data_IF_075012309978
#
_entry.id   IF_075012309978
#
_cell.length_a   1.000
_cell.length_b   1.000
_cell.length_c   1.000
_cell.angle_alpha   90.00
_cell.angle_beta   90.00
_cell.angle_gamma   90.00
#
_symmetry.space_group_name_H-M   'P 1'
#
loop_
_entity.id
_entity.type
_entity.pdbx_description
1 polymer ?
#
# COMPACT_ATOMS: atom_id res chain seq x y z
N UNK A 1 13.72 -55.34 -48.03
CA UNK A 1 12.10 -55.24 -48.18
C UNK A 1 12.41 -54.50 -47.01
N UNK A 2 12.22 -52.64 -47.05
CA UNK A 2 11.69 -51.97 -45.67
C UNK A 2 10.55 -51.09 -46.04
N UNK A 3 9.49 -51.70 -45.06
CA UNK A 3 8.15 -50.72 -45.00
C UNK A 3 7.92 -49.51 -45.02
N UNK A 4 8.73 -48.26 -45.22
CA UNK A 4 7.94 -47.01 -44.87
C UNK A 4 6.48 -47.18 -44.35
N UNK A 5 6.68 -46.64 -42.22
CA UNK A 5 5.01 -46.57 -41.88
C UNK A 5 4.51 -45.03 -42.89
N UNK A 6 4.00 -45.10 -43.28
CA UNK A 6 3.31 -43.86 -43.59
C UNK A 6 2.62 -43.73 -42.51
N UNK A 7 2.77 -42.19 -41.94
CA UNK A 7 1.88 -41.63 -40.46
C UNK A 7 1.00 -40.88 -41.00
N UNK A 8 -0.66 -41.04 -41.11
CA UNK A 8 -1.28 -40.71 -41.83
C UNK A 8 -2.02 -39.40 -40.35
N UNK A 9 -1.82 -37.98 -40.30
CA UNK A 9 -2.02 -37.05 -39.35
C UNK A 9 -3.65 -37.22 -39.37
N UNK A 10 -4.16 -37.58 -38.10
CA UNK A 10 -5.44 -37.53 -37.65
C UNK A 10 -5.88 -36.77 -38.02
N UNK A 11 -7.42 -35.88 -38.59
CA UNK A 11 -7.37 -35.37 -38.61
C UNK A 11 -8.46 -34.79 -37.15
N UNK A 12 -7.88 -33.20 -37.13
CA UNK A 12 -8.28 -32.21 -35.97
C UNK A 12 -9.58 -31.65 -36.15
N UNK A 13 -10.73 -32.23 -36.42
CA UNK A 13 -12.01 -32.26 -36.70
C UNK A 13 -12.72 -33.07 -35.66
N UNK A 14 -13.42 -32.15 -34.41
CA UNK A 14 -13.76 -32.80 -33.38
C UNK A 14 -13.75 -32.69 -32.16
N UNK A 15 -12.41 -31.62 -31.84
CA UNK A 15 -12.55 -31.83 -30.60
C UNK A 15 -12.84 -30.32 -30.44
N UNK A 16 -14.49 -30.32 -29.70
CA UNK A 16 -14.81 -29.29 -28.85
C UNK A 16 -14.12 -28.38 -27.92
N UNK A 17 -13.87 -27.49 -27.86
CA UNK A 17 -12.86 -27.20 -26.47
C UNK A 17 -13.72 -27.20 -25.38
N UNK A 18 -13.33 -28.53 -24.49
CA UNK A 18 -13.92 -28.39 -23.08
C UNK A 18 -14.16 -26.40 -22.55
N UNK A 19 -15.40 -26.91 -22.38
CA UNK A 19 -15.92 -25.04 -21.70
C UNK A 19 -15.50 -24.96 -20.70
N UNK A 20 -14.17 -25.32 -20.39
CA UNK A 20 -13.33 -24.65 -19.11
C UNK A 20 -12.00 -24.09 -19.52
N UNK A 21 -12.93 -22.91 -20.18
CA UNK A 21 -11.95 -21.61 -20.70
C UNK A 21 -12.33 -21.39 -19.59
N UNK A 22 -11.42 -19.78 -18.87
CA UNK A 22 -11.21 -18.95 -17.93
C UNK A 22 -13.03 -18.37 -18.09
N UNK A 23 -13.05 -18.35 -16.78
CA UNK A 23 -14.61 -17.84 -17.18
C UNK A 23 -14.41 -16.46 -17.05
N UNK A 24 -15.13 -15.56 -18.32
CA UNK A 24 -14.96 -14.40 -18.50
C UNK A 24 -14.79 -13.45 -17.44
N UNK A 25 -13.94 -12.75 -17.28
CA UNK A 25 -13.81 -12.13 -16.10
C UNK A 25 -15.16 -10.63 -16.26
N UNK A 26 -15.91 -10.77 -15.19
CA UNK A 26 -17.01 -10.47 -15.28
C UNK A 26 -16.51 -8.62 -15.02
N UNK A 27 -17.35 -7.74 -15.04
CA UNK A 27 -17.59 -6.17 -15.36
C UNK A 27 -17.01 -6.17 -13.67
N UNK A 28 -15.99 -5.60 -13.41
CA UNK A 28 -15.17 -5.15 -12.38
C UNK A 28 -15.76 -4.33 -11.53
N UNK A 29 -16.28 -4.77 -10.21
CA UNK A 29 -17.33 -4.54 -9.07
C UNK A 29 -17.06 -2.82 -8.90
N UNK A 30 -17.84 -1.73 -8.18
CA UNK A 30 -17.50 -0.64 -7.82
C UNK A 30 -17.80 -0.81 -6.12
N UNK A 31 -17.68 0.19 -5.38
CA UNK A 31 -17.34 0.16 -4.24
C UNK A 31 -18.92 -0.43 -3.44
N UNK A 32 -19.99 0.11 -4.20
CA UNK A 32 -21.02 0.07 -3.94
C UNK A 32 -21.66 -1.11 -3.87
N UNK A 33 -21.55 -1.99 -5.24
CA UNK A 33 -21.90 -2.85 -5.01
C UNK A 33 -21.06 -4.37 -4.23
N UNK A 34 -20.02 -3.90 -3.60
CA UNK A 34 -19.43 -4.67 -2.62
C UNK A 34 -20.59 -5.01 -1.27
N UNK A 35 -19.96 -5.56 -0.71
CA UNK A 35 -20.88 -6.05 0.78
C UNK A 35 -20.20 -5.22 1.90
N UNK A 36 -21.94 -4.23 2.46
CA UNK A 36 -21.43 -3.81 3.51
C UNK A 36 -20.26 -3.66 4.27
N UNK A 37 -19.28 -4.78 5.07
CA UNK A 37 -18.43 -5.11 5.43
C UNK A 37 -16.97 -4.88 4.70
N UNK A 38 -17.07 -5.85 3.26
CA UNK A 38 -16.00 -5.55 2.69
C UNK A 38 -15.39 -3.82 2.52
N UNK A 39 -16.66 -3.06 1.75
CA UNK A 39 -16.79 -1.94 1.34
C UNK A 39 -15.82 -0.92 2.40
N UNK A 40 -16.43 -1.42 3.85
CA UNK A 40 -16.16 -0.82 5.22
C UNK A 40 -14.62 -0.99 5.41
N UNK A 41 -14.22 -2.57 5.41
CA UNK A 41 -12.82 -2.69 5.65
C UNK A 41 -11.98 -1.83 4.40
N UNK A 42 -12.27 -1.87 3.33
CA UNK A 42 -11.75 -0.83 1.88
C UNK A 42 -11.44 0.49 2.17
N UNK A 43 -12.68 0.88 2.84
CA UNK A 43 -12.90 2.09 2.95
C UNK A 43 -11.41 2.91 4.14
N UNK A 44 -12.14 1.99 5.21
CA UNK A 44 -10.98 2.29 6.78
C UNK A 44 -9.55 1.91 5.99
N UNK A 45 -9.37 1.43 5.22
CA UNK A 45 -7.86 1.43 4.88
C UNK A 45 -7.91 2.83 3.71
N UNK A 46 -7.91 3.25 2.80
CA UNK A 46 -7.93 4.28 2.25
C UNK A 46 -8.36 5.06 3.18
N UNK A 47 -8.90 5.14 4.25
CA UNK A 47 -8.68 6.17 5.18
C UNK A 47 -7.39 6.58 5.61
N UNK A 48 -6.79 5.27 6.32
CA UNK A 48 -5.72 4.93 6.92
C UNK A 48 -4.44 5.40 5.83
N UNK A 49 -4.55 5.03 4.61
CA UNK A 49 -3.29 5.32 3.81
C UNK A 49 -3.27 6.33 3.57
N UNK A 50 -4.42 7.17 3.39
CA UNK A 50 -4.44 8.77 2.81
C UNK A 50 -4.10 9.20 3.90
N UNK A 51 -4.40 9.10 5.53
CA UNK A 51 -4.32 10.25 6.75
C UNK A 51 -2.53 9.85 7.00
N UNK A 52 -2.05 8.65 6.71
CA UNK A 52 -0.57 8.38 6.98
C UNK A 52 0.09 8.90 6.04
N UNK A 53 0.03 8.99 5.06
CA UNK A 53 0.16 9.45 3.41
C UNK A 53 0.61 8.46 2.70
N UNK A 54 0.59 7.08 2.62
CA UNK A 54 1.10 5.61 2.27
C UNK A 54 1.20 4.91 3.25
N UNK A 55 1.02 3.56 3.10
CA UNK A 55 0.74 2.61 4.04
C UNK A 55 2.21 1.27 3.71
N UNK A 56 3.09 0.67 4.82
CA UNK A 56 3.43 -0.02 4.29
C UNK A 56 2.83 -1.90 3.78
N UNK A 57 3.75 -2.20 2.82
CA UNK A 57 2.92 -3.47 2.00
C UNK A 57 2.16 -4.38 2.95
N UNK A 58 2.42 -4.72 4.12
CA UNK A 58 2.08 -5.54 5.16
C UNK A 58 0.21 -4.94 5.28
N UNK A 59 0.17 -4.09 5.28
CA UNK A 59 -1.23 -3.18 5.42
C UNK A 59 -2.33 -3.50 4.64
N UNK A 60 -1.33 -3.61 3.14
CA UNK A 60 -2.26 -4.34 1.86
C UNK A 60 -2.16 -5.98 2.04
N UNK A 61 -1.28 -6.45 2.74
CA UNK A 61 -1.58 -7.98 3.12
C UNK A 61 -2.97 -8.21 4.13
N UNK A 62 -3.08 -7.33 5.43
CA UNK A 62 -3.62 -7.62 6.43
C UNK A 62 -5.35 -6.84 5.75
N UNK A 63 -5.41 -6.26 4.82
CA UNK A 63 -6.47 -5.36 3.61
C UNK A 63 -6.91 -7.47 2.95
N UNK A 64 -5.88 -8.09 2.43
CA UNK A 64 -6.23 -8.84 1.82
C UNK A 64 -6.89 -10.08 2.25
N UNK A 65 -6.41 -10.08 3.59
CA UNK A 65 -6.50 -11.14 4.76
C UNK A 65 -7.83 -11.07 5.20
N UNK A 66 -8.18 -9.84 5.42
CA UNK A 66 -9.47 -9.21 6.00
C UNK A 66 -10.43 -9.52 4.31
N UNK A 67 -10.45 -9.38 3.52
CA UNK A 67 -10.93 -9.60 2.60
C UNK A 67 -11.30 -10.94 1.98
N UNK A 68 -10.59 -12.06 2.66
CA UNK A 68 -10.49 -13.76 2.57
C UNK A 68 -11.94 -14.12 2.40
N UNK A 69 -12.42 -14.70 1.39
CA UNK A 69 -13.93 -15.71 1.09
C UNK A 69 -14.68 -14.43 0.24
N UNK A 70 -14.21 -13.28 0.02
CA UNK A 70 -15.37 -12.12 -0.44
C UNK A 70 -14.61 -11.89 -1.94
N UNK A 71 -14.74 -12.93 -2.55
CA UNK A 71 -14.17 -12.83 -3.91
C UNK A 71 -14.30 -11.19 -5.23
N UNK A 72 -15.13 -10.78 -5.37
CA UNK A 72 -15.67 -9.16 -5.92
C UNK A 72 -14.68 -7.74 -5.28
N UNK A 73 -14.73 -8.60 -3.84
CA UNK A 73 -14.04 -6.99 -2.53
C UNK A 73 -12.26 -7.63 -3.20
N UNK A 74 -11.98 -8.79 -3.06
CA UNK A 74 -10.76 -8.97 -3.58
C UNK A 74 -10.32 -8.51 -5.07
N UNK A 75 -10.89 -8.54 -6.02
CA UNK A 75 -11.21 -7.95 -7.35
C UNK A 75 -11.08 -6.45 -7.55
N UNK A 76 -12.03 -6.30 -6.91
CA UNK A 76 -12.06 -4.42 -6.46
C UNK A 76 -10.65 -4.45 -5.80
N UNK A 77 -9.95 -5.05 -5.15
CA UNK A 77 -8.55 -4.34 -4.89
C UNK A 77 -7.53 -4.43 -5.24
N UNK A 78 -7.58 -5.58 -6.12
CA UNK A 78 -6.72 -6.39 -7.44
C UNK A 78 -6.53 -5.02 -8.02
N UNK A 79 -7.87 -4.34 -8.85
CA UNK A 79 -7.58 -3.24 -9.70
C UNK A 79 -6.40 -2.10 -9.06
N UNK A 80 -6.47 -1.81 -8.01
CA UNK A 80 -5.43 -0.62 -7.16
C UNK A 80 -3.84 -1.49 -7.31
N UNK A 81 -4.36 -2.76 -6.51
CA UNK A 81 -2.55 -3.04 -6.30
C UNK A 81 -2.12 -4.07 -7.33
N UNK A 82 -2.71 -4.50 -8.04
CA UNK A 82 -2.09 -5.71 -9.12
C UNK A 82 -1.99 -4.88 -10.83
N UNK A 83 -3.10 -4.16 -11.49
CA UNK A 83 -3.09 -3.62 -11.65
C UNK A 83 -3.17 -2.14 -11.77
N UNK A 84 -2.36 -1.46 -10.95
CA UNK A 84 -1.98 -0.20 -10.84
C UNK A 84 -3.01 0.60 -11.02
N UNK A 85 -4.35 0.48 -10.96
CA UNK A 85 -5.46 1.41 -11.47
C UNK A 85 -5.91 2.34 -10.64
N UNK A 86 -6.36 3.30 -10.39
CA UNK A 86 -6.88 4.04 -8.81
C UNK A 86 -8.57 3.86 -9.35
N UNK A 87 -9.46 3.28 -9.22
CA UNK A 87 -10.91 3.30 -9.13
C UNK A 87 -11.15 4.86 -8.66
N UNK A 88 -12.41 5.14 -9.68
CA UNK A 88 -12.86 7.04 -9.37
C UNK A 88 -13.42 7.14 -7.73
N UNK A 89 -14.29 5.87 -7.64
CA UNK A 89 -14.88 5.72 -6.31
C UNK A 89 -13.88 5.36 -4.79
N UNK A 90 -12.43 5.39 -5.74
CA UNK A 90 -11.59 5.00 -4.70
C UNK A 90 -10.90 6.82 -4.51
N UNK A 91 -10.34 7.00 -5.75
CA UNK A 91 -9.94 8.49 -5.59
C UNK A 91 -11.29 9.93 -4.74
N UNK A 92 -12.60 9.28 -4.84
CA UNK A 92 -13.74 9.89 -4.49
C UNK A 92 -13.35 9.93 -2.93
N UNK A 93 -13.25 8.72 -2.22
CA UNK A 93 -13.07 8.64 -0.89
C UNK A 93 -11.37 9.25 -0.56
N UNK A 94 -10.46 9.12 -1.55
CA UNK A 94 -9.07 9.73 -1.15
C UNK A 94 -9.70 11.43 -1.04
N UNK A 95 -10.00 11.84 -1.96
CA UNK A 95 -10.18 13.20 -2.13
C UNK A 95 -11.27 13.92 -0.22
N UNK A 96 -12.59 12.88 -0.39
CA UNK A 96 -12.99 13.36 0.45
C UNK A 96 -12.06 13.26 2.31
N UNK A 97 -11.56 12.81 2.04
CA UNK A 97 -10.31 12.23 3.35
C UNK A 97 -9.56 13.54 3.40
N UNK A 98 -9.24 13.80 2.21
CA UNK A 98 -8.36 15.02 2.16
C UNK A 98 -8.91 16.54 2.04
N UNK A 99 -10.13 16.64 2.30
CA UNK A 99 -11.18 17.74 2.33
C UNK A 99 -11.29 17.78 4.20
N UNK A 100 -11.39 16.67 4.78
CA UNK A 100 -11.56 16.35 6.14
C UNK A 100 -10.74 16.59 6.99
N UNK A 101 -9.25 16.39 6.38
CA UNK A 101 -7.94 16.84 7.26
C UNK A 101 -6.98 18.40 6.73
N UNK A 102 -7.97 18.66 5.88
CA UNK A 102 -7.41 20.36 5.52
C UNK A 102 -8.66 21.19 6.44
N UNK A 103 -10.04 20.67 6.45
CA UNK A 103 -11.08 21.16 7.39
C UNK A 103 -10.64 20.91 9.02
N UNK A 104 -9.55 20.11 9.44
CA UNK A 104 -9.41 19.43 10.51
C UNK A 104 -7.91 20.40 10.85
N UNK A 105 -6.99 20.62 9.94
CA UNK A 105 -5.73 21.49 10.11
C UNK A 105 -6.10 22.85 10.09
N UNK A 106 -7.15 23.32 9.36
CA UNK A 106 -7.97 24.73 9.81
C UNK A 106 -8.53 24.57 11.14
N UNK A 107 -8.63 24.00 12.13
CA UNK A 107 -9.10 24.04 13.49
C UNK A 107 -8.16 23.78 14.57
N UNK A 108 -6.92 23.61 13.95
CA UNK A 108 -5.52 23.13 14.70
C UNK A 108 -5.66 21.67 15.85
N UNK A 109 -6.51 20.81 14.09
CA UNK A 109 -6.61 18.93 14.71
C UNK A 109 -5.96 18.38 14.43
N UNK A 110 -4.93 17.39 14.64
CA UNK A 110 -4.25 16.41 13.92
C UNK A 110 -4.96 15.15 13.41
N UNK A 111 -5.42 15.30 12.68
CA UNK A 111 -6.66 14.19 11.90
C UNK A 111 -6.25 12.92 12.23
N UNK A 112 -4.83 12.51 11.73
CA UNK A 112 -4.49 11.25 11.44
C UNK A 112 -3.99 10.96 12.86
N UNK A 113 -3.45 11.39 14.09
CA UNK A 113 -3.49 11.22 15.64
C UNK A 113 -4.52 10.80 16.09
N UNK A 114 -6.05 11.78 15.76
CA UNK A 114 -7.33 11.52 16.43
C UNK A 114 -7.42 9.83 15.56
N UNK A 115 -7.49 9.91 14.21
CA UNK A 115 -7.93 8.57 14.31
C UNK A 115 -6.65 7.38 14.33
N UNK A 116 -6.25 7.46 14.51
CA UNK A 116 -5.05 6.34 15.46
C UNK A 116 -5.58 6.19 16.85
N UNK A 117 -5.77 6.85 17.48
CA UNK A 117 -6.48 7.08 18.72
C UNK A 117 -7.82 5.73 18.66
N UNK A 118 -8.45 6.43 17.70
CA UNK A 118 -9.85 5.67 17.39
C UNK A 118 -10.36 4.56 16.88
N UNK A 119 -9.33 4.30 15.94
CA UNK A 119 -9.13 2.74 15.49
C UNK A 119 -8.44 1.60 16.26
N UNK A 120 -7.59 2.24 17.41
CA UNK A 120 -7.30 1.15 18.02
C UNK A 120 -8.16 0.79 18.88
N UNK A 121 -9.54 1.04 19.38
CA UNK A 121 -10.30 0.81 19.62
C UNK A 121 -11.58 -0.18 19.17
N UNK A 122 -11.58 -1.34 18.96
CA UNK A 122 -12.49 -2.33 18.07
C UNK A 122 -14.16 -2.11 18.26
N UNK A 123 -14.60 -1.12 17.31
CA UNK A 123 -15.98 -0.66 16.99
C UNK A 123 -16.02 -1.55 16.07
N UNK A 124 -16.92 -2.50 15.61
CA UNK A 124 -17.77 -2.96 14.26
C UNK A 124 -18.71 -1.81 14.25
N UNK A 125 -19.06 -1.82 12.85
CA UNK A 125 -20.24 -1.35 12.31
C UNK A 125 -19.95 0.20 11.79
N UNK A 126 -19.33 1.01 12.29
CA UNK A 126 -19.33 2.24 11.75
C UNK A 126 -18.80 2.78 10.42
N UNK A 127 -19.65 3.20 9.65
CA UNK A 127 -19.21 4.13 7.88
C UNK A 127 -17.33 4.68 8.53
N UNK A 128 -16.34 4.21 8.00
CA UNK A 128 -15.00 5.00 8.36
C UNK A 128 -14.97 6.56 8.00
N UNK A 129 -15.52 6.44 7.13
CA UNK A 129 -16.14 8.29 6.79
C UNK A 129 -16.78 8.85 7.42
N UNK A 130 -17.61 8.20 8.10
CA UNK A 130 -18.37 9.04 9.51
C UNK A 130 -18.01 9.47 10.22
N UNK A 131 -16.95 8.12 10.76
CA UNK A 131 -16.28 8.00 11.72
C UNK A 131 -14.88 9.76 11.75
N UNK A 132 -14.42 9.49 10.52
CA UNK A 132 -13.92 10.86 10.19
C UNK A 132 -13.85 12.05 10.10
N UNK A 133 -15.08 12.19 9.58
CA UNK A 133 -16.20 13.51 9.77
C UNK A 133 -16.18 13.70 11.03
N UNK A 134 -16.69 13.22 12.28
CA UNK A 134 -16.78 13.33 13.42
C UNK A 134 -15.69 13.71 14.07
N UNK A 135 -14.58 13.18 14.09
CA UNK A 135 -12.81 13.76 14.30
C UNK A 135 -12.77 14.47 13.99
N UNK A 136 -13.10 14.90 12.47
CA UNK A 136 -12.62 16.32 12.14
C UNK A 136 -13.40 17.65 12.41
N UNK A 137 -14.89 17.06 13.26
CA UNK A 137 -15.59 18.10 13.58
C UNK A 137 -16.77 18.81 12.96
N UNK A 138 -17.26 18.00 11.57
CA UNK A 138 -17.84 18.31 10.93
C UNK A 138 -19.18 17.84 11.86
N UNK A 139 -20.09 18.69 12.28
CA UNK A 139 -21.17 18.74 13.07
C UNK A 139 -22.71 18.59 12.18
N UNK A 140 -22.79 17.36 12.80
CA UNK A 140 -24.41 16.38 12.47
C UNK A 140 -24.55 16.47 13.80
N UNK A 141 -26.06 17.42 14.50
CA UNK A 141 -26.17 17.85 15.41
C UNK A 141 -26.47 16.34 16.86
N UNK A 142 -25.91 16.84 17.71
CA UNK A 142 -26.48 16.26 19.38
C UNK A 142 -26.71 15.01 19.39
N UNK A 143 -26.32 14.28 19.97
CA UNK A 143 -26.33 13.39 21.54
C UNK A 143 -25.43 13.21 22.52
N UNK A 144 -25.45 13.40 23.80
CA UNK A 144 -24.96 13.52 24.65
C UNK A 144 -24.06 12.12 25.67
N UNK A 145 -23.03 11.86 25.11
CA UNK A 145 -22.45 10.56 25.65
C UNK A 145 -21.99 10.78 27.05
N UNK A 146 -22.61 10.00 27.82
CA UNK A 146 -22.26 9.22 29.39
C UNK A 146 -21.03 8.95 29.15
N UNK A 147 -20.28 9.78 30.40
CA UNK A 147 -19.44 9.52 30.51
C UNK A 147 -19.40 7.71 31.25
N UNK A 148 -17.62 7.06 30.60
CA UNK A 148 -17.63 5.73 31.66
C UNK A 148 -16.81 5.42 31.93
N UNK A 149 -15.96 6.71 32.27
CA UNK A 149 -14.47 6.53 33.01
C UNK A 149 -15.49 6.76 34.35
N UNK A 150 -15.49 5.34 34.90
CA UNK A 150 -15.41 4.75 36.58
C UNK A 150 -15.41 3.40 36.86
N UNK A 151 -13.78 2.69 36.26
CA UNK A 151 -13.40 1.71 37.37
C UNK A 151 -11.86 1.82 36.40
N UNK A 152 -11.03 1.53 37.87
CA UNK A 152 -9.44 1.42 37.44
C UNK A 152 -9.37 -0.26 37.80
N UNK A 153 -8.41 -0.73 37.18
CA UNK A 153 -7.86 -1.97 36.95
C UNK A 153 -9.04 -3.04 36.69
N UNK A 154 -7.74 -3.83 35.51
CA UNK A 154 -7.30 -5.00 35.06
C UNK A 154 -6.66 -5.11 33.90
N UNK A 155 -4.98 -4.35 33.98
CA UNK A 155 -4.27 -4.77 32.93
C UNK A 155 -3.29 -6.17 33.85
N UNK A 156 -3.94 -6.95 33.55
CA UNK A 156 -4.00 -8.62 33.07
C UNK A 156 -2.75 -8.90 31.89
N UNK A 157 -1.39 -8.39 32.07
CA UNK A 157 -0.46 -9.41 31.43
C UNK A 157 -1.18 -10.20 29.90
N UNK A 158 -1.09 -9.94 29.08
CA UNK A 158 -0.55 -11.00 27.43
C UNK A 158 0.93 -11.62 27.18
N UNK A 159 1.17 -12.56 27.93
CA UNK A 159 2.84 -13.27 27.66
C UNK A 159 2.80 -13.61 25.90
N UNK A 160 3.50 -13.18 25.58
CA UNK A 160 4.50 -13.91 24.51
C UNK A 160 4.12 -14.46 23.29
N UNK A 161 3.68 -14.27 21.81
CA UNK A 161 3.90 -15.30 20.83
C UNK A 161 5.23 -14.94 20.28
N UNK A 162 6.22 -16.45 20.91
CA UNK A 162 7.38 -16.51 20.03
C UNK A 162 6.83 -16.49 18.20
N UNK A 163 7.68 -15.81 17.88
CA UNK A 163 7.91 -15.57 15.98
C UNK A 163 9.77 -15.47 16.17
N UNK A 164 10.66 -16.32 17.04
CA UNK A 164 12.27 -15.88 16.73
C UNK A 164 13.04 -16.53 14.98
N UNK A 165 12.29 -15.28 13.85
CA UNK A 165 12.81 -15.36 12.92
C UNK A 165 14.07 -14.29 13.32
N UNK A 166 14.88 -15.44 13.72
CA UNK A 166 16.47 -14.92 13.98
C UNK A 166 17.26 -14.79 13.04
N UNK A 167 17.22 -13.59 12.53
CA UNK A 167 18.31 -13.15 10.82
C UNK A 167 19.53 -12.98 12.00
N UNK A 168 20.33 -13.72 12.09
CA UNK A 168 21.54 -13.32 12.67
C UNK A 168 22.15 -11.87 11.89
N UNK A 169 22.33 -11.13 12.17
CA UNK A 169 22.73 -9.73 12.07
C UNK A 169 24.08 -9.93 11.69
N UNK A 170 24.86 -9.21 10.68
CA UNK A 170 25.77 -9.62 10.13
C UNK A 170 26.64 -8.08 10.29
N UNK A 171 27.38 -8.22 11.64
CA UNK A 171 28.65 -7.12 11.45
C UNK A 171 27.60 -5.74 13.20
N UNK A 172 28.38 -5.22 13.78
CA UNK A 172 28.43 -4.51 14.95
C UNK A 172 27.34 -3.31 14.95
N UNK A 173 27.06 -3.17 13.56
CA UNK A 173 26.42 -1.72 13.59
C UNK A 173 25.19 -2.03 12.25
N UNK A 174 23.79 -1.50 12.45
CA UNK A 174 22.81 -1.36 11.44
C UNK A 174 23.16 -0.49 10.13
N UNK A 175 22.92 -1.48 8.92
CA UNK A 175 23.17 -0.79 7.82
C UNK A 175 22.96 0.25 7.53
N UNK A 176 23.60 1.25 6.79
CA UNK A 176 22.54 2.27 6.43
C UNK A 176 22.70 2.44 5.06
N UNK A 177 21.88 3.24 4.08
CA UNK A 177 21.52 2.79 2.73
C UNK A 177 22.69 2.76 1.53
N UNK A 178 23.78 4.01 1.92
CA UNK A 178 24.71 4.49 1.57
C UNK A 178 26.10 3.07 1.40
N UNK A 179 25.54 2.21 2.38
CA UNK A 179 26.99 0.92 2.68
C UNK A 179 26.21 0.02 2.10
N UNK A 180 25.22 0.22 1.30
CA UNK A 180 24.52 -1.22 0.15
C UNK A 180 25.02 -1.06 -1.06
N UNK A 181 25.33 -1.49 -2.10
CA UNK A 181 25.79 -1.88 -3.50
C UNK A 181 24.71 -1.36 -4.24
N UNK A 182 25.33 -0.55 -5.60
CA UNK A 182 25.11 0.71 -5.86
C UNK A 182 23.40 0.15 -6.40
N UNK A 183 23.24 -0.89 -6.95
CA UNK A 183 22.54 -1.84 -7.37
C UNK A 183 21.10 -1.77 -6.41
N UNK A 184 21.81 -2.20 -5.09
CA UNK A 184 20.35 -2.39 -4.09
C UNK A 184 20.28 -0.80 -4.04
N UNK A 185 21.22 0.03 -4.06
CA UNK A 185 20.81 1.22 -3.11
C UNK A 185 19.76 2.32 -4.61
N UNK A 186 19.61 1.53 -5.55
CA UNK A 186 18.68 2.00 -6.74
C UNK A 186 17.54 1.70 -6.46
N UNK A 187 17.17 -0.01 -6.62
CA UNK A 187 15.96 -0.67 -5.95
C UNK A 187 15.71 -0.34 -4.68
N UNK A 188 16.22 -0.14 -3.60
CA UNK A 188 15.76 0.12 -2.33
C UNK A 188 15.12 1.43 -2.30
N UNK A 189 15.97 2.68 -3.27
CA UNK A 189 15.61 4.15 -3.41
C UNK A 189 14.21 4.13 -4.04
N UNK A 190 14.33 3.24 -5.11
CA UNK A 190 13.49 3.61 -6.01
C UNK A 190 11.75 2.97 -5.34
N UNK A 191 11.52 1.44 -4.75
CA UNK A 191 10.41 1.25 -3.81
C UNK A 191 10.30 2.36 -3.12
N UNK A 192 11.09 2.81 -1.89
CA UNK A 192 10.84 3.41 -0.95
C UNK A 192 9.99 5.10 -1.56
N UNK A 193 10.22 5.30 -2.54
CA UNK A 193 9.63 6.31 -3.72
C UNK A 193 8.07 6.06 -4.28
N UNK A 194 8.24 5.04 -4.57
CA UNK A 194 7.03 4.79 -5.43
C UNK A 194 6.15 3.82 -4.23
N UNK A 195 6.17 3.63 -2.98
CA UNK A 195 5.88 3.15 -1.94
C UNK A 195 4.65 4.47 -1.64
N UNK A 196 5.74 5.66 -1.22
CA UNK A 196 5.28 6.59 -0.79
C UNK A 196 4.38 7.25 -1.75
N UNK A 197 4.60 7.67 -3.18
CA UNK A 197 4.03 8.17 -4.17
C UNK A 197 2.73 7.77 -4.18
N UNK A 198 2.70 5.94 -4.44
CA UNK A 198 1.16 5.17 -4.88
C UNK A 198 0.85 4.60 -3.73
N UNK A 199 0.96 5.53 -2.08
CA UNK A 199 0.38 5.61 -1.07
C UNK A 199 0.22 4.21 -0.60
N UNK A 200 1.08 3.27 -0.92
CA UNK A 200 1.32 1.75 -0.60
C UNK A 200 1.66 1.15 -2.15
N UNK A 201 2.13 0.16 -2.09
CA UNK A 201 2.62 -0.97 -3.35
C UNK A 201 2.11 -2.14 -2.57
N UNK A 202 2.35 -2.57 -3.83
CA UNK A 202 1.60 -4.48 -3.69
C UNK A 202 2.37 -5.09 -2.90
N UNK A 203 2.19 -6.20 -1.66
CA UNK A 203 2.93 -7.18 -1.42
C UNK A 203 3.96 -7.55 -2.37
N UNK A 204 3.62 -8.05 -3.43
CA UNK A 204 4.36 -8.99 -3.85
C UNK A 204 5.82 -8.12 -4.81
N UNK A 205 6.03 -6.88 -4.83
CA UNK A 205 6.60 -6.25 -4.87
C UNK A 205 7.74 -5.70 -4.03
N UNK A 206 7.03 -5.72 -2.64
CA UNK A 206 8.06 -6.29 -1.40
C UNK A 206 8.79 -7.13 -1.97
N UNK A 207 7.84 -8.40 -1.74
CA UNK A 207 8.54 -9.49 -1.86
C UNK A 207 9.66 -9.92 -3.03
N UNK A 208 9.42 -9.44 -3.69
CA UNK A 208 10.06 -9.54 -5.33
C UNK A 208 11.50 -8.64 -5.06
N UNK A 209 11.56 -7.65 -4.23
CA UNK A 209 12.41 -6.90 -4.05
C UNK A 209 13.62 -8.12 -3.24
N UNK A 210 12.87 -8.59 -1.67
CA UNK A 210 13.38 -9.47 -0.63
C UNK A 210 13.72 -10.65 -1.89
N UNK A 211 13.06 -10.88 -2.66
CA UNK A 211 13.96 -12.51 -3.26
C UNK A 211 14.92 -11.94 -4.19
N UNK A 212 14.65 -10.46 -4.63
CA UNK A 212 16.12 -10.24 -5.94
C UNK A 212 17.49 -10.19 -4.38
N UNK A 213 17.39 -9.66 -3.91
CA UNK A 213 18.78 -9.75 -2.93
C UNK A 213 18.98 -11.32 -2.09
N UNK A 214 17.70 -11.83 -1.67
CA UNK A 214 17.96 -13.49 -1.81
C UNK A 214 18.88 -14.16 -3.17
N UNK A 215 18.49 -14.42 -3.92
CA UNK A 215 19.10 -14.72 -5.23
C UNK A 215 20.70 -14.17 -5.53
N UNK A 216 20.74 -13.25 -5.25
CA UNK A 216 21.98 -12.09 -5.13
C UNK A 216 23.29 -12.67 -4.04
N UNK A 217 22.47 -12.97 -3.25
CA UNK A 217 23.25 -13.29 -1.87
C UNK A 217 23.08 -11.38 -1.26
N UNK A 218 22.73 -10.75 -1.25
CA UNK A 218 23.00 -9.30 -0.90
C UNK A 218 22.25 -9.34 0.85
N UNK A 219 23.12 -10.34 1.33
CA UNK A 219 22.06 -10.00 2.87
C UNK A 219 21.95 -8.91 3.67
N UNK A 220 22.70 -7.79 3.35
CA UNK A 220 22.98 -6.25 3.97
C UNK A 220 21.99 -5.72 3.29
N UNK A 221 21.21 -5.81 2.27
CA UNK A 221 20.06 -4.84 2.02
C UNK A 221 19.05 -5.95 1.99
N UNK A 222 19.04 -6.91 2.56
CA UNK A 222 18.05 -7.87 3.32
C UNK A 222 17.95 -7.02 4.90
N UNK A 223 18.41 -7.04 5.47
CA UNK A 223 18.62 -6.49 6.57
C UNK A 223 18.27 -5.14 6.62
N UNK A 224 18.59 -4.46 5.61
CA UNK A 224 18.30 -3.05 5.59
C UNK A 224 16.44 -2.38 5.82
N UNK A 225 16.02 -3.55 4.93
CA UNK A 225 14.20 -3.99 4.80
C UNK A 225 13.78 -3.84 5.66
N UNK A 226 14.40 -5.10 6.42
CA UNK A 226 14.01 -5.62 7.97
C UNK A 226 13.83 -4.49 9.03
N UNK A 227 14.85 -3.84 8.83
CA UNK A 227 14.82 -2.47 9.93
C UNK A 227 13.44 -1.80 9.90
N UNK A 228 13.55 -1.81 8.11
CA UNK A 228 11.88 -0.42 7.86
C UNK A 228 10.57 -1.41 8.39
N UNK A 229 10.64 -2.65 7.65
CA UNK A 229 9.35 -3.41 7.81
C UNK A 229 8.83 -4.32 9.01
N UNK A 230 10.10 -5.33 9.23
CA UNK A 230 10.06 -6.06 10.66
C UNK A 230 10.12 -5.82 12.24
N UNK A 231 11.25 -4.64 11.84
CA UNK A 231 11.71 -3.94 12.99
C UNK A 231 10.75 -2.98 13.04
N UNK A 232 10.51 -1.97 12.42
CA UNK A 232 9.57 -0.80 12.58
C UNK A 232 10.38 0.25 13.11
N UNK A 233 11.65 0.31 12.70
CA UNK A 233 12.79 1.07 13.02
C UNK A 233 13.55 1.62 11.58
N UNK A 234 12.55 2.74 10.82
CA UNK A 234 13.42 2.98 9.50
C UNK A 234 14.45 3.87 9.63
N UNK A 235 15.58 3.31 8.86
CA UNK A 235 16.52 4.57 9.35
C UNK A 235 16.45 6.02 8.28
N UNK A 236 17.18 6.82 9.16
CA UNK A 236 16.96 8.09 8.57
C UNK A 236 16.76 8.36 6.95
N UNK A 237 17.72 7.78 6.58
CA UNK A 237 17.66 7.83 4.94
C UNK A 237 16.71 7.54 4.55
N UNK A 238 16.14 6.47 4.77
CA UNK A 238 14.50 6.52 4.01
C UNK A 238 13.33 7.34 4.18
N UNK A 239 13.34 7.76 5.93
CA UNK A 239 12.75 9.07 6.39
C UNK A 239 12.81 10.47 5.27
N UNK A 240 14.30 10.33 5.03
CA UNK A 240 14.46 11.37 4.39
C UNK A 240 13.96 11.70 3.01
N UNK A 241 14.26 9.96 2.54
CA UNK A 241 13.21 9.64 1.20
C UNK A 241 11.77 9.81 0.74
N UNK A 242 11.36 9.04 2.10
CA UNK A 242 9.57 9.65 2.33
C UNK A 242 9.30 10.75 2.15
N UNK A 243 9.90 12.21 3.15
CA UNK A 243 10.30 13.16 3.42
C UNK A 243 10.09 13.76 1.82
N UNK A 244 10.70 13.44 0.67
CA UNK A 244 11.36 14.37 -0.26
C UNK A 244 9.77 13.97 -1.37
N UNK A 245 9.57 12.45 -1.49
CA UNK A 245 8.71 12.07 -2.26
C UNK A 245 7.12 12.40 -1.70
N UNK A 246 6.93 12.59 -0.82
CA UNK A 246 5.49 13.54 0.03
C UNK A 246 5.81 15.05 -0.40
N UNK A 247 6.88 15.32 -0.25
CA UNK A 247 6.98 16.80 -0.71
C UNK A 247 6.89 16.75 -2.30
N UNK A 248 6.73 16.32 -3.22
CA UNK A 248 6.42 15.97 -4.84
C UNK A 248 5.53 15.46 -4.56
N UNK A 249 4.54 14.87 -4.08
CA UNK A 249 2.93 14.43 -4.15
C UNK A 249 2.08 16.01 -3.83
N UNK A 250 2.58 16.66 -2.71
CA UNK A 250 1.95 17.81 -1.88
C UNK A 250 1.55 18.56 -3.34
N UNK A 251 2.49 19.12 -3.95
CA UNK A 251 2.70 20.21 -5.24
C UNK A 251 2.25 19.00 -6.01
N UNK A 252 2.38 18.10 -6.95
CA UNK A 252 1.64 17.73 -7.94
C UNK A 252 0.09 17.58 -7.62
N UNK A 253 -0.14 17.35 -6.47
CA UNK A 253 -1.56 17.19 -5.90
C UNK A 253 -2.25 19.21 -6.02
N UNK A 254 -1.60 19.79 -5.67
CA UNK A 254 -1.94 21.31 -5.59
C UNK A 254 -1.69 21.72 -6.99
N UNK A 255 -1.30 20.99 -7.91
CA UNK A 255 -1.07 21.10 -9.31
C UNK A 255 -2.40 20.22 -10.15
N UNK A 256 -3.04 19.76 -9.71
CA UNK A 256 -4.21 18.33 -9.99
C UNK A 256 -3.14 17.23 -11.13
N UNK A 257 -1.86 17.04 -10.80
CA UNK A 257 -1.08 15.86 -11.45
C UNK A 257 -1.00 14.94 -10.16
N UNK A 258 -1.12 13.49 -10.71
CA UNK A 258 -0.27 12.35 -10.16
C UNK A 258 0.77 12.28 -9.91
N UNK A 259 1.67 12.17 -9.25
CA UNK A 259 3.14 12.46 -8.83
C UNK A 259 3.41 11.05 -9.15
N UNK A 260 2.70 9.98 -8.64
CA UNK A 260 3.48 8.32 -8.65
C UNK A 260 3.69 7.80 -10.71
N UNK A 261 2.69 8.39 -11.16
CA UNK A 261 2.50 8.73 -12.97
C UNK A 261 3.65 9.55 -13.16
N UNK A 262 3.81 10.89 -13.16
CA UNK A 262 4.97 11.53 -13.35
C UNK A 262 6.34 11.07 -13.02
N UNK A 263 6.18 9.86 -11.97
CA UNK A 263 7.35 9.40 -11.81
C UNK A 263 7.69 8.25 -12.26
N UNK A 264 6.90 7.23 -12.95
CA UNK A 264 6.81 6.06 -13.56
C UNK A 264 6.68 6.41 -15.05
N UNK A 265 6.38 7.34 -15.19
CA UNK A 265 6.94 8.22 -17.14
C UNK A 265 8.02 8.20 -17.21
N UNK A 266 8.76 9.33 -15.91
CA UNK A 266 10.00 9.45 -15.99
C UNK A 266 11.00 8.66 -16.06
N UNK A 267 10.86 7.68 -14.99
CA UNK A 267 11.49 6.46 -15.16
C UNK A 267 11.70 5.57 -16.48
N UNK A 268 10.34 5.51 -17.19
CA UNK A 268 10.13 4.83 -18.50
C UNK A 268 11.04 5.45 -19.39
N UNK A 269 10.68 6.95 -19.63
CA UNK A 269 11.73 7.75 -20.77
C UNK A 269 13.27 7.66 -20.00
N UNK A 270 13.62 7.65 -18.70
CA UNK A 270 15.15 7.56 -18.70
C UNK A 270 15.42 6.55 -17.42
N UNK A 271 15.80 5.26 -18.03
CA UNK A 271 16.15 4.12 -17.33
C UNK A 271 16.95 3.86 -16.25
N UNK A 272 18.21 4.42 -16.65
CA UNK A 272 19.15 4.92 -16.16
C UNK A 272 19.06 6.00 -15.13
N UNK A 273 17.96 6.44 -15.01
CA UNK A 273 18.15 7.93 -14.12
C UNK A 273 17.93 7.64 -12.60
N UNK A 274 18.59 7.81 -11.51
CA UNK A 274 18.60 7.58 -9.86
C UNK A 274 17.62 7.92 -9.75
N UNK A 275 17.02 7.61 -9.30
CA UNK A 275 15.77 7.43 -8.34
C UNK A 275 15.13 8.81 -7.59
N UNK A 276 16.37 8.96 -7.27
CA UNK A 276 16.44 10.26 -6.06
C UNK A 276 16.46 11.84 -7.05
N UNK A 277 17.63 11.73 -7.69
CA UNK A 277 17.44 12.43 -8.87
C UNK A 277 16.68 12.72 -10.19
N UNK A 278 15.55 11.78 -10.30
CA UNK A 278 14.28 11.53 -10.87
C UNK A 278 13.26 12.39 -10.43
N UNK A 279 12.87 11.99 -8.76
CA UNK A 279 12.42 12.72 -8.32
C UNK A 279 12.47 14.43 -7.71
N UNK A 280 13.32 14.36 -7.77
CA UNK A 280 14.01 16.13 -7.86
C UNK A 280 13.87 16.69 -9.43
N UNK A 281 14.08 16.34 -10.38
CA UNK A 281 13.43 16.93 -11.75
C UNK A 281 11.96 17.27 -11.49
N UNK A 282 11.03 15.95 -10.71
CA UNK A 282 10.07 16.15 -10.89
C UNK A 282 9.35 17.30 -10.11
N UNK A 283 10.13 17.76 -9.08
CA UNK A 283 9.82 18.52 -7.99
C UNK A 283 9.94 20.05 -8.91
N UNK A 284 11.37 20.41 -9.85
CA UNK A 284 11.83 21.48 -10.53
C UNK A 284 10.46 21.32 -11.44
N UNK A 285 10.55 20.79 -12.43
CA UNK A 285 9.10 20.82 -13.23
C UNK A 285 8.21 20.82 -13.03
N UNK A 286 7.24 20.83 -11.43
CA UNK A 286 6.48 21.15 -10.91
C UNK A 286 6.67 22.61 -10.54
N UNK A 287 7.60 23.44 -10.10
CA UNK A 287 7.88 24.42 -9.42
C UNK A 287 7.91 25.47 -10.44
N UNK A 288 8.25 25.01 -11.66
CA UNK A 288 8.59 26.54 -12.83
C UNK A 288 6.87 26.71 -13.19
#
# INVERSE_FOLDING_TARGET
MGATRDFDPIPLEGLEPDSDGPTPVGPTPTLDELSPDASGRIVRYIVTSTLERGVAPNAVVALYADLAGEEQAVRYADRRFILREVPADWRDVENRVLDLEQSARERGTDLAAAWRRATGVAMPGQAALEQLARLAGARESARPQRSIFDDPDDLEELEEADEDFQHARLADRAPDLVDLSSDAQQRIRRFAIEERLEHGLAPVELLDLYRGFELEGDDRARQYLDLVYVDREPPNDWLDLQSEAGRVMDVAEARGRDAGRLFADLLKASPGIEPAVGLRIILERLLA
#
